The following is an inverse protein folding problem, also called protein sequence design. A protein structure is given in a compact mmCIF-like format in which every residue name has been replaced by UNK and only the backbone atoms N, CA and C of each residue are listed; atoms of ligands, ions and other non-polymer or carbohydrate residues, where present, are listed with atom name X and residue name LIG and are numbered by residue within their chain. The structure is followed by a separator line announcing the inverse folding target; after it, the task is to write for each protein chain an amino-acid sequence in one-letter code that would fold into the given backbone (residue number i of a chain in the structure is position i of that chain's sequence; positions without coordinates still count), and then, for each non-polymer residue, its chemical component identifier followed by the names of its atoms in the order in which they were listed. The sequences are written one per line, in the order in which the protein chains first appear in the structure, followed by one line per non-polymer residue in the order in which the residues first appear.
data_IF_732965951412
#
_entry.id   IF_732965951412
#
_cell.length_a   1.000
_cell.length_b   1.000
_cell.length_c   1.000
_cell.angle_alpha   90.00
_cell.angle_beta   90.00
_cell.angle_gamma   90.00
#
_symmetry.space_group_name_H-M   'P 1'
#
loop_
_entity.id
_entity.type
_entity.pdbx_description
1 polymer ?
#
# COMPACT_ATOMS: atom_id res chain seq x y z
N UNK A 1 -67.63 6.18 51.39
CA UNK A 1 -66.83 6.04 50.14
C UNK A 1 -66.64 7.12 49.25
N UNK A 2 -65.06 7.65 49.54
CA UNK A 2 -64.83 8.17 48.64
C UNK A 2 -63.35 7.82 47.96
N UNK A 3 -63.05 7.71 46.84
CA UNK A 3 -61.29 7.66 46.25
C UNK A 3 -61.27 9.66 46.67
N UNK A 4 -60.14 9.72 47.33
CA UNK A 4 -59.32 11.13 47.54
C UNK A 4 -57.92 10.53 46.55
N UNK A 5 -57.59 11.03 45.72
CA UNK A 5 -56.76 11.10 44.45
C UNK A 5 -56.49 12.18 43.49
N UNK A 6 -56.90 13.55 44.08
CA UNK A 6 -56.18 14.43 42.95
C UNK A 6 -55.88 15.79 43.38
N UNK A 7 -54.87 15.57 45.12
CA UNK A 7 -53.93 16.47 45.71
C UNK A 7 -52.49 16.24 45.58
N UNK A 8 -51.95 14.82 45.32
CA UNK A 8 -50.60 14.42 45.35
C UNK A 8 -49.69 14.86 44.60
N UNK A 9 -50.00 15.94 43.65
CA UNK A 9 -48.83 15.88 42.87
C UNK A 9 -48.67 17.71 42.79
N UNK A 10 -49.30 18.68 43.78
CA UNK A 10 -48.27 20.20 43.83
C UNK A 10 -47.18 19.39 45.21
N UNK A 11 -46.79 18.77 45.25
CA UNK A 11 -45.56 19.19 47.08
C UNK A 11 -44.64 18.01 46.60
N UNK A 12 -44.14 18.13 45.10
CA UNK A 12 -43.12 17.44 44.71
C UNK A 12 -41.67 18.65 44.28
N UNK A 13 -41.94 19.77 44.02
CA UNK A 13 -41.50 20.68 43.37
C UNK A 13 -40.66 21.71 44.05
N UNK A 14 -40.45 21.84 45.52
CA UNK A 14 -40.06 22.43 46.06
C UNK A 14 -38.85 21.80 47.33
N UNK A 15 -37.78 20.88 46.69
CA UNK A 15 -36.72 20.31 47.43
C UNK A 15 -35.79 20.03 46.24
N UNK A 16 -35.31 20.63 45.64
CA UNK A 16 -33.82 20.28 45.10
C UNK A 16 -33.13 21.49 45.24
N UNK A 17 -31.95 21.35 46.47
CA UNK A 17 -31.34 22.14 46.45
C UNK A 17 -30.26 22.00 45.30
N UNK A 18 -30.15 23.44 44.93
CA UNK A 18 -29.10 24.08 43.86
C UNK A 18 -27.90 24.08 44.53
N UNK A 19 -27.28 22.42 44.08
CA UNK A 19 -25.90 21.84 43.84
C UNK A 19 -25.80 22.05 43.30
N UNK A 20 -23.87 23.08 43.32
CA UNK A 20 -22.67 23.23 42.39
C UNK A 20 -23.06 23.37 40.81
N UNK A 21 -22.87 24.35 39.91
CA UNK A 21 -22.33 23.98 38.82
C UNK A 21 -20.65 23.71 38.51
N UNK A 22 -20.70 22.63 37.90
CA UNK A 22 -19.47 22.12 38.07
C UNK A 22 -19.33 23.27 36.60
N UNK A 23 -18.35 24.44 36.18
CA UNK A 23 -17.89 24.10 34.98
C UNK A 23 -16.87 23.52 34.17
N UNK A 24 -17.71 21.99 33.74
CA UNK A 24 -17.29 21.59 32.72
C UNK A 24 -17.48 21.85 31.10
N UNK A 25 -16.85 23.14 31.13
CA UNK A 25 -16.24 23.29 29.43
C UNK A 25 -16.93 22.38 28.31
N UNK A 26 -18.10 22.25 27.63
CA UNK A 26 -18.10 21.41 26.85
C UNK A 26 -17.06 21.73 25.79
N UNK A 27 -16.08 20.37 26.00
CA UNK A 27 -15.30 20.24 25.01
C UNK A 27 -15.86 19.97 23.40
N UNK A 28 -15.37 20.36 22.26
CA UNK A 28 -16.56 19.97 21.15
C UNK A 28 -16.38 18.66 20.68
N UNK A 29 -17.29 17.93 20.39
CA UNK A 29 -17.25 16.22 20.31
C UNK A 29 -16.41 15.38 19.84
N UNK A 30 -15.50 16.27 19.21
CA UNK A 30 -14.77 15.75 17.72
C UNK A 30 -13.33 15.31 18.92
N UNK A 31 -13.07 15.97 19.96
CA UNK A 31 -11.63 15.80 20.84
C UNK A 31 -11.79 14.86 21.62
N UNK A 32 -13.13 13.93 21.85
CA UNK A 32 -12.92 12.52 22.85
C UNK A 32 -12.41 11.92 21.89
N UNK A 33 -12.85 11.65 21.10
CA UNK A 33 -12.44 10.55 20.27
C UNK A 33 -11.18 10.58 19.66
N UNK A 34 -10.25 11.29 20.20
CA UNK A 34 -8.40 11.34 19.89
C UNK A 34 -8.11 10.85 20.58
N UNK A 35 -8.35 10.64 22.02
CA UNK A 35 -7.28 10.66 23.29
C UNK A 35 -7.85 9.05 23.51
N UNK A 36 -7.16 7.70 23.82
CA UNK A 36 -7.50 6.23 23.86
C UNK A 36 -8.10 5.67 22.76
N UNK A 37 -7.32 5.46 21.55
CA UNK A 37 -7.31 4.35 20.62
C UNK A 37 -5.70 4.16 20.34
N UNK A 38 -4.92 3.31 21.11
CA UNK A 38 -3.84 2.67 20.34
C UNK A 38 -4.27 1.27 19.52
N UNK A 39 -5.24 2.20 18.94
CA UNK A 39 -5.24 1.13 17.60
C UNK A 39 -4.08 0.88 16.62
N UNK A 40 -3.37 -0.27 16.95
CA UNK A 40 -2.42 -0.24 16.24
C UNK A 40 -2.17 0.40 14.64
N UNK A 41 -1.76 1.66 14.22
CA UNK A 41 -2.25 1.66 13.05
C UNK A 41 -1.35 1.62 11.90
N UNK A 42 -1.80 1.10 11.06
CA UNK A 42 -1.08 -0.13 10.12
C UNK A 42 -0.56 1.12 9.21
N UNK A 43 0.48 0.86 8.64
CA UNK A 43 1.16 1.97 7.55
C UNK A 43 0.23 2.45 7.22
N UNK A 44 0.06 3.78 5.85
CA UNK A 44 -1.53 4.08 4.74
C UNK A 44 -0.96 3.23 3.83
N UNK A 45 0.50 2.81 3.12
CA UNK A 45 0.64 2.05 2.12
C UNK A 45 0.00 0.38 2.35
N UNK A 46 0.19 -0.12 3.52
CA UNK A 46 -0.30 -1.89 3.27
C UNK A 46 -1.99 -1.53 3.98
N UNK A 47 -2.36 -0.01 4.65
CA UNK A 47 -3.70 -0.33 4.41
C UNK A 47 -4.06 -0.38 3.68
N UNK A 48 -4.01 0.38 2.36
CA UNK A 48 -4.61 0.52 1.14
C UNK A 48 -4.06 -0.66 0.06
N UNK A 49 -3.28 -1.33 0.45
CA UNK A 49 -3.13 -2.77 -0.21
C UNK A 49 -3.87 -3.56 0.50
N UNK A 50 -4.05 -3.73 1.50
CA UNK A 50 -5.02 -4.47 2.02
C UNK A 50 -6.44 -4.22 1.68
N UNK A 51 -7.10 -2.98 1.37
CA UNK A 51 -8.02 -2.56 0.98
C UNK A 51 -8.50 -3.05 -0.46
N UNK A 52 -7.58 -2.55 -1.26
CA UNK A 52 -7.43 -3.01 -2.89
C UNK A 52 -7.27 -4.65 -3.36
N UNK A 53 -6.87 -5.43 -2.04
CA UNK A 53 -6.64 -6.63 -2.49
C UNK A 53 -7.78 -7.29 -1.48
N UNK A 54 -8.27 -6.69 -1.21
CA UNK A 54 -10.38 -7.09 -0.52
C UNK A 54 -11.67 -7.25 -1.77
N UNK A 55 -10.79 -5.90 -2.23
CA UNK A 55 -11.73 -5.24 -3.15
C UNK A 55 -11.49 -6.12 -4.82
N UNK A 56 -10.21 -6.72 -4.72
CA UNK A 56 -10.12 -7.25 -6.16
C UNK A 56 -11.02 -9.44 -5.66
N UNK A 57 -10.51 -9.44 -4.97
CA UNK A 57 -10.95 -10.39 -3.94
C UNK A 57 -12.43 -11.01 -3.91
N UNK A 58 -13.51 -9.85 -3.63
CA UNK A 58 -14.78 -9.48 -3.54
C UNK A 58 -15.10 -9.92 -5.14
N UNK A 59 -14.50 -9.16 -5.96
CA UNK A 59 -14.73 -8.92 -7.25
C UNK A 59 -14.69 -10.40 -7.87
N UNK A 60 -13.52 -10.92 -7.66
CA UNK A 60 -13.29 -12.52 -8.18
C UNK A 60 -15.12 -13.29 -7.40
N UNK A 61 -15.14 -13.31 -5.96
CA UNK A 61 -15.79 -13.55 -5.48
C UNK A 61 -17.53 -13.82 -6.20
N UNK A 62 -17.88 -12.46 -6.58
CA UNK A 62 -19.09 -11.94 -7.22
C UNK A 62 -18.54 -12.25 -8.78
N UNK A 63 -17.65 -12.85 -9.54
CA UNK A 63 -17.58 -12.96 -11.02
C UNK A 63 -18.47 -14.71 -11.10
N UNK A 64 -18.33 -15.27 -9.88
CA UNK A 64 -18.82 -16.80 -10.51
C UNK A 64 -20.38 -16.22 -10.33
N UNK A 65 -21.22 -16.17 -11.33
CA UNK A 65 -22.56 -16.57 -11.57
C UNK A 65 -23.06 -17.48 -10.66
N UNK A 66 -24.11 -17.88 -10.12
CA UNK A 66 -25.05 -18.80 -9.95
C UNK A 66 -25.41 -19.60 -10.73
N UNK A 67 -24.52 -20.33 -11.03
CA UNK A 67 -24.85 -21.71 -12.33
C UNK A 67 -26.28 -22.41 -12.06
N UNK A 68 -27.04 -21.88 -12.46
CA UNK A 68 -28.77 -22.69 -11.99
C UNK A 68 -28.45 -23.67 -13.24
N UNK A 69 -27.81 -23.42 -14.04
CA UNK A 69 -28.12 -24.75 -14.95
C UNK A 69 -28.52 -24.23 -16.65
N UNK A 70 -28.71 -22.82 -17.11
CA UNK A 70 -29.60 -22.50 -18.26
C UNK A 70 -28.78 -22.32 -19.11
N UNK A 71 -29.29 -21.79 -20.61
CA UNK A 71 -28.88 -21.44 -22.20
C UNK A 71 -27.91 -20.28 -21.72
N UNK A 72 -26.65 -20.60 -22.39
CA UNK A 72 -25.62 -19.83 -22.08
C UNK A 72 -25.56 -19.07 -23.00
N UNK A 73 -26.07 -18.41 -23.49
CA UNK A 73 -26.22 -17.24 -24.50
C UNK A 73 -27.17 -16.21 -23.57
N UNK A 74 -28.30 -16.29 -23.11
CA UNK A 74 -28.83 -16.35 -22.09
C UNK A 74 -28.19 -15.23 -21.43
N UNK A 75 -27.51 -16.00 -20.91
CA UNK A 75 -26.30 -16.21 -19.68
C UNK A 75 -25.45 -14.69 -19.91
N UNK A 76 -24.37 -15.25 -21.27
CA UNK A 76 -23.85 -13.96 -21.32
C UNK A 76 -24.41 -12.85 -21.33
N UNK A 77 -24.86 -12.50 -22.09
CA UNK A 77 -25.46 -11.24 -22.14
C UNK A 77 -26.49 -10.40 -21.18
N UNK A 78 -26.99 -11.34 -19.96
CA UNK A 78 -27.30 -11.10 -18.81
C UNK A 78 -25.56 -10.67 -18.00
N UNK A 79 -24.91 -11.76 -17.84
CA UNK A 79 -23.92 -11.15 -16.94
C UNK A 79 -22.87 -10.31 -17.60
N UNK A 80 -22.79 -9.70 -18.84
CA UNK A 80 -22.27 -8.66 -19.04
C UNK A 80 -22.91 -7.70 -18.29
N UNK A 81 -23.94 -7.39 -18.55
CA UNK A 81 -24.82 -6.27 -17.56
C UNK A 81 -24.76 -6.70 -16.00
N UNK A 82 -24.26 -7.37 -15.36
CA UNK A 82 -24.00 -7.78 -13.83
C UNK A 82 -22.59 -7.37 -13.62
N UNK A 83 -21.93 -7.69 -14.58
CA UNK A 83 -20.60 -7.76 -14.17
C UNK A 83 -19.69 -6.36 -13.91
N UNK A 84 -20.72 -5.66 -14.76
CA UNK A 84 -19.80 -3.94 -14.25
C UNK A 84 -21.32 -3.15 -13.66
N UNK A 85 -22.14 -3.90 -13.09
CA UNK A 85 -23.13 -3.23 -12.38
C UNK A 85 -22.79 -2.84 -11.40
N UNK A 86 -23.84 -1.69 -10.82
CA UNK A 86 -23.90 -0.52 -9.80
C UNK A 86 -24.32 -2.03 -8.62
N UNK A 87 -25.15 -2.74 -8.69
CA UNK A 87 -25.62 -4.07 -8.01
C UNK A 87 -24.71 -5.03 -7.37
N UNK A 88 -23.44 -5.32 -8.37
CA UNK A 88 -22.35 -5.80 -8.37
C UNK A 88 -21.57 -5.36 -6.96
N UNK A 89 -21.54 -4.03 -7.96
CA UNK A 89 -20.17 -3.05 -6.61
C UNK A 89 -20.74 -3.01 -5.22
N UNK A 90 -22.10 -2.59 -4.84
CA UNK A 90 -22.37 -2.78 -4.21
C UNK A 90 -22.60 -4.41 -2.92
N UNK A 91 -22.45 -5.50 -3.61
CA UNK A 91 -21.89 -6.80 -3.30
C UNK A 91 -20.32 -6.85 -2.94
N UNK A 92 -19.72 -6.25 -3.54
CA UNK A 92 -18.36 -6.34 -3.41
C UNK A 92 -17.90 -5.31 -2.31
N UNK A 93 -18.68 -3.97 -1.97
CA UNK A 93 -18.13 -3.19 -1.11
C UNK A 93 -18.82 -3.64 0.41
N UNK A 94 -20.02 -4.12 0.61
CA UNK A 94 -20.64 -5.00 1.44
C UNK A 94 -20.01 -5.79 2.38
N UNK A 95 -18.83 -6.67 1.44
CA UNK A 95 -17.97 -7.46 1.75
C UNK A 95 -16.76 -7.14 1.74
N UNK A 96 -16.29 -6.13 1.66
CA UNK A 96 -14.87 -5.68 1.75
C UNK A 96 -14.50 -5.87 3.58
N UNK A 97 -13.27 -6.01 3.25
CA UNK A 97 -12.31 -6.17 4.78
C UNK A 97 -12.98 -7.31 5.68
N UNK A 98 -13.88 -7.89 5.10
CA UNK A 98 -14.03 -9.31 6.32
C UNK A 98 -13.15 -10.34 6.26
N UNK A 99 -12.41 -10.62 5.66
CA UNK A 99 -11.10 -11.94 5.62
C UNK A 99 -10.10 -11.48 6.26
N UNK A 100 -9.81 -10.18 7.05
CA UNK A 100 -8.70 -9.77 7.13
C UNK A 100 -9.24 -9.75 9.19
N UNK A 101 -8.06 -10.25 9.81
CA UNK A 101 -7.90 -10.74 11.41
C UNK A 101 -7.57 -8.93 12.02
N UNK A 102 -6.66 -8.37 11.84
CA UNK A 102 -6.06 -7.46 12.14
C UNK A 102 -6.01 -6.35 11.32
N UNK A 103 -6.82 -4.73 11.21
CA UNK A 103 -7.04 -3.60 11.25
C UNK A 103 -8.28 -3.70 10.36
N UNK A 104 -9.44 -4.83 10.84
CA UNK A 104 -10.81 -4.38 10.19
C UNK A 104 -11.36 -2.61 9.78
N UNK A 105 -11.02 -2.55 10.99
CA UNK A 105 -11.82 -1.06 11.50
C UNK A 105 -11.05 -0.04 10.49
N UNK A 106 -9.66 -0.09 10.41
CA UNK A 106 -9.19 0.97 9.22
C UNK A 106 -9.30 0.43 8.26
N UNK A 107 -9.38 -0.38 7.91
CA UNK A 107 -10.02 -1.25 6.28
C UNK A 107 -11.32 -0.31 5.77
N UNK A 108 -11.83 -0.73 6.75
CA UNK A 108 -13.43 0.24 6.33
C UNK A 108 -13.62 1.70 6.18
N UNK A 109 -12.73 1.82 7.49
CA UNK A 109 -12.45 3.70 7.64
C UNK A 109 -12.29 4.23 6.00
N UNK A 110 -10.45 3.20 5.36
CA UNK A 110 -10.43 3.68 4.21
C UNK A 110 -11.36 3.19 3.37
N UNK A 111 -11.80 2.56 2.94
CA UNK A 111 -13.01 2.31 2.24
C UNK A 111 -14.07 3.46 1.97
N UNK A 112 -14.50 3.23 2.96
CA UNK A 112 -15.37 4.48 3.59
C UNK A 112 -14.69 5.90 2.89
N UNK A 113 -13.79 6.25 2.59
CA UNK A 113 -13.30 7.58 3.22
C UNK A 113 -12.98 7.53 1.10
N UNK A 114 -12.68 6.97 0.34
CA UNK A 114 -12.78 6.35 -0.89
C UNK A 114 -13.59 5.48 -1.83
N UNK A 115 -14.69 5.63 -1.23
CA UNK A 115 -16.63 5.41 -1.96
C UNK A 115 -16.00 5.71 -2.96
N UNK A 116 -16.07 7.09 -3.28
CA UNK A 116 -16.23 7.78 -4.82
C UNK A 116 -14.90 7.13 -5.85
N UNK A 117 -13.87 7.40 -5.22
CA UNK A 117 -13.03 6.65 -6.01
C UNK A 117 -13.17 5.67 -6.07
N UNK A 118 -13.41 4.18 -5.36
CA UNK A 118 -13.59 3.03 -6.03
C UNK A 118 -14.74 3.08 -7.03
N UNK A 119 -15.89 3.85 -6.98
CA UNK A 119 -16.86 4.07 -8.18
C UNK A 119 -16.03 4.61 -9.24
N UNK A 120 -15.70 5.57 -8.95
CA UNK A 120 -15.00 6.14 -10.05
C UNK A 120 -14.40 5.41 -10.90
N UNK A 121 -13.42 4.49 -10.48
CA UNK A 121 -12.86 2.98 -11.36
C UNK A 121 -13.20 2.24 -11.60
N UNK A 122 -14.23 1.89 -10.64
CA UNK A 122 -15.50 0.36 -11.50
C UNK A 122 -16.37 1.09 -12.59
N UNK A 123 -16.73 2.33 -12.77
CA UNK A 123 -17.34 2.70 -13.54
C UNK A 123 -16.89 3.24 -15.31
N UNK A 124 -15.54 4.08 -14.48
CA UNK A 124 -14.75 4.46 -15.65
C UNK A 124 -13.52 4.18 -16.21
N UNK A 125 -12.59 3.65 -15.11
CA UNK A 125 -11.42 3.65 -15.29
C UNK A 125 -10.91 1.86 -15.73
N UNK A 126 -11.55 1.34 -15.54
CA UNK A 126 -11.27 -0.32 -15.45
C UNK A 126 -10.47 -1.03 -16.85
N UNK A 127 -10.86 -0.48 -18.24
CA UNK A 127 -10.15 0.23 -19.29
C UNK A 127 -8.91 0.66 -19.52
N UNK A 128 -8.46 1.77 -18.88
CA UNK A 128 -7.65 2.83 -19.32
C UNK A 128 -6.49 2.39 -18.18
N UNK A 129 -6.68 2.20 -16.60
CA UNK A 129 -6.39 1.54 -15.73
C UNK A 129 -6.60 0.28 -14.59
N UNK A 130 -6.76 -0.75 -15.47
CA UNK A 130 -7.37 -2.13 -14.66
C UNK A 130 -6.61 -2.99 -13.26
N UNK A 131 -5.53 -2.26 -12.94
CA UNK A 131 -4.74 -2.07 -11.64
C UNK A 131 -5.25 -0.93 -10.77
N UNK A 132 -6.42 -1.54 -10.03
CA UNK A 132 -6.60 -1.01 -8.72
C UNK A 132 -5.92 -0.60 -8.01
N UNK A 133 -4.79 -0.97 -7.23
CA UNK A 133 -3.56 -1.00 -6.26
C UNK A 133 -3.17 0.52 -6.94
N UNK A 134 -2.58 0.23 -8.58
CA UNK A 134 -2.02 1.60 -9.30
C UNK A 134 -2.49 2.84 -9.20
N UNK A 135 -4.04 2.37 -9.78
CA UNK A 135 -5.04 3.64 -9.26
C UNK A 135 -5.36 4.19 -8.25
N UNK A 136 -5.78 3.55 -7.00
CA UNK A 136 -5.93 4.02 -5.80
C UNK A 136 -4.50 4.07 -5.04
N UNK A 137 -3.61 3.34 -4.97
CA UNK A 137 -2.81 3.39 -3.74
C UNK A 137 -1.49 4.46 -4.40
N UNK A 138 -0.94 4.21 -5.22
CA UNK A 138 0.21 4.84 -6.17
C UNK A 138 -0.45 6.24 -6.08
N UNK A 139 -1.31 6.04 -7.61
CA UNK A 139 -1.81 7.42 -8.27
C UNK A 139 -2.65 8.51 -7.88
N UNK A 140 -3.55 8.13 -7.12
CA UNK A 140 -4.20 8.69 -6.66
C UNK A 140 -4.38 9.16 -5.39
N UNK A 141 -4.03 8.14 -4.20
CA UNK A 141 -3.67 8.36 -2.48
C UNK A 141 -2.18 8.90 -2.09
N UNK A 142 -1.57 8.34 -3.31
CA UNK A 142 0.07 8.35 -3.07
C UNK A 142 0.31 7.42 -1.96
N UNK A 143 -0.29 6.58 -0.95
CA UNK A 143 0.32 6.00 0.10
C UNK A 143 1.34 4.64 -0.29
N UNK A 144 1.72 4.51 -1.63
CA UNK A 144 2.50 3.69 -1.91
C UNK A 144 3.27 4.26 -3.19
N UNK A 145 4.45 3.52 -3.43
CA UNK A 145 5.06 3.91 -4.35
C UNK A 145 5.37 3.12 -5.20
N UNK A 146 5.38 3.23 -6.60
CA UNK A 146 5.94 2.21 -7.89
C UNK A 146 7.14 1.35 -7.78
N UNK A 147 6.98 0.07 -7.79
CA UNK A 147 8.14 -0.87 -7.74
C UNK A 147 9.53 -0.45 -7.85
N UNK A 148 10.55 -0.58 -7.05
CA UNK A 148 11.94 -0.36 -6.95
C UNK A 148 11.87 0.99 -6.36
N UNK A 149 10.70 1.96 -5.89
CA UNK A 149 11.25 3.28 -5.34
C UNK A 149 10.64 3.18 -3.53
N UNK A 150 11.16 3.59 -2.55
CA UNK A 150 11.24 3.90 -1.74
C UNK A 150 10.80 5.05 -0.22
N UNK A 151 10.50 5.45 0.44
CA UNK A 151 10.28 6.56 1.66
C UNK A 151 9.46 7.19 1.09
N UNK A 152 8.92 8.87 1.91
CA UNK A 152 7.58 9.74 1.29
C UNK A 152 7.73 9.71 -0.13
N UNK A 153 9.09 10.36 -0.51
CA UNK A 153 8.83 11.23 -2.00
C UNK A 153 9.21 10.57 -3.31
N UNK A 154 8.87 8.63 -2.55
CA UNK A 154 9.07 7.50 -3.38
C UNK A 154 10.24 7.69 -4.28
N UNK A 155 11.46 7.72 -3.89
CA UNK A 155 12.90 7.51 -4.47
C UNK A 155 12.77 6.13 -5.00
N UNK A 156 14.14 6.21 -6.47
CA UNK A 156 14.41 5.09 -6.76
C UNK A 156 15.55 4.12 -6.06
N UNK A 157 15.17 3.49 -6.10
CA UNK A 157 16.55 2.28 -5.37
C UNK A 157 17.74 2.57 -5.64
N UNK A 158 18.88 1.88 -4.88
CA UNK A 158 20.34 2.10 -5.12
C UNK A 158 20.53 0.93 -6.47
N UNK A 159 20.16 1.68 -7.26
CA UNK A 159 21.17 1.04 -9.00
C UNK A 159 20.30 0.91 -9.55
N UNK A 160 18.92 1.58 -9.68
CA UNK A 160 18.14 1.23 -10.58
C UNK A 160 18.18 2.04 -12.00
N UNK A 161 18.15 1.44 -12.71
CA UNK A 161 17.05 0.11 -13.35
C UNK A 161 17.75 -1.28 -13.42
N UNK A 162 19.14 -1.11 -13.38
CA UNK A 162 19.65 -2.58 -14.00
C UNK A 162 20.76 -2.86 -13.04
N UNK A 163 20.69 -2.02 -11.64
CA UNK A 163 21.63 -3.24 -10.72
C UNK A 163 20.72 -2.42 -9.47
N UNK A 164 19.27 -3.04 -8.96
CA UNK A 164 18.59 -2.50 -8.23
C UNK A 164 18.81 -3.32 -7.28
N UNK A 165 19.20 -3.47 -5.69
CA UNK A 165 20.31 -3.57 -4.93
C UNK A 165 20.98 -4.16 -4.74
N UNK A 166 22.14 -4.25 -5.61
CA UNK A 166 23.12 -5.25 -6.58
C UNK A 166 22.75 -6.40 -6.94
N UNK A 167 21.79 -6.55 -7.46
CA UNK A 167 21.01 -8.00 -7.65
C UNK A 167 20.54 -9.06 -6.87
N UNK A 168 20.36 -8.35 -5.43
CA UNK A 168 19.84 -8.96 -4.81
C UNK A 168 18.05 -9.34 -4.33
N UNK A 169 17.66 -8.14 -5.53
CA UNK A 169 16.03 -8.34 -6.15
C UNK A 169 15.61 -6.72 -5.48
N UNK A 170 14.39 -7.05 -4.59
CA UNK A 170 13.30 -6.22 -4.10
C UNK A 170 14.03 -5.39 -2.89
N UNK A 171 13.64 -4.26 -3.29
CA UNK A 171 14.07 -3.17 -2.47
C UNK A 171 13.12 -2.81 -1.15
N UNK A 172 13.55 -3.06 -0.18
CA UNK A 172 13.11 -3.38 1.15
C UNK A 172 12.27 -2.08 1.50
N UNK A 173 11.07 -2.19 2.09
CA UNK A 173 10.56 -0.78 2.42
C UNK A 173 10.61 -0.58 3.86
N UNK A 174 11.53 0.51 3.95
CA UNK A 174 11.74 0.88 5.46
C UNK A 174 10.96 1.64 6.24
N UNK A 175 9.84 0.81 6.94
CA UNK A 175 8.80 1.89 7.54
C UNK A 175 9.42 2.30 9.17
N UNK A 176 9.30 3.30 8.76
CA UNK A 176 9.06 4.60 9.80
C UNK A 176 10.57 5.13 10.12
N UNK A 177 10.05 6.85 10.00
CA UNK A 177 11.55 7.60 10.32
C UNK A 177 11.28 7.86 12.14
N UNK A 178 12.00 7.31 12.80
CA UNK A 178 12.50 7.97 14.22
C UNK A 178 13.55 8.55 13.72
N UNK A 179 13.92 10.09 13.48
CA UNK A 179 15.23 10.51 12.97
C UNK A 179 15.27 11.27 14.72
N UNK A 180 16.32 10.25 15.38
CA UNK A 180 17.45 11.26 15.59
C UNK A 180 17.99 9.75 16.30
N UNK A 181 19.42 9.10 16.13
CA UNK A 181 20.69 10.37 16.40
C UNK A 181 21.91 9.35 15.57
N UNK A 182 22.58 10.09 14.71
CA UNK A 182 23.17 9.65 13.81
C UNK A 182 23.69 8.16 13.05
N UNK A 183 23.71 8.40 11.78
CA UNK A 183 24.32 7.31 10.90
C UNK A 183 23.56 6.62 10.03
N UNK A 184 23.21 7.16 9.22
CA UNK A 184 22.71 6.81 7.55
C UNK A 184 24.57 6.53 7.00
N UNK A 185 24.92 5.28 7.23
CA UNK A 185 25.96 4.93 6.90
C UNK A 185 25.96 4.97 5.18
N UNK A 186 25.85 5.75 4.39
CA UNK A 186 26.36 5.46 3.14
C UNK A 186 27.49 6.29 3.01
N UNK A 187 28.80 4.99 3.30
CA UNK A 187 29.72 5.34 2.61
C UNK A 187 30.57 4.12 2.83
N UNK A 188 30.95 3.32 1.99
CA UNK A 188 32.35 2.12 1.28
C UNK A 188 33.32 3.24 1.08
N UNK A 189 33.84 3.65 1.74
CA UNK A 189 35.30 4.40 0.78
C UNK A 189 35.69 5.70 1.23
N UNK A 190 36.85 5.49 1.83
CA UNK A 190 38.03 6.40 1.78
C UNK A 190 37.78 7.67 2.53
N UNK A 191 38.71 7.42 3.96
CA UNK A 191 39.86 8.26 4.09
C UNK A 191 40.32 8.13 5.79
N UNK A 192 41.51 7.01 5.87
CA UNK A 192 42.02 7.63 7.09
C UNK A 192 43.44 8.05 6.38
N UNK A 193 43.64 9.28 6.89
CA UNK A 193 45.12 9.65 6.71
C UNK A 193 44.72 9.96 8.80
N UNK A 194 45.59 9.30 9.27
CA UNK A 194 46.19 9.22 10.59
C UNK A 194 47.52 10.33 10.68
N UNK A 195 47.14 11.14 11.47
CA UNK A 195 48.20 11.89 12.00
C UNK A 195 48.99 10.97 13.04
N UNK A 196 49.81 10.65 13.00
CA UNK A 196 51.06 10.31 13.40
C UNK A 196 52.36 10.18 12.73
N UNK A 197 53.30 11.68 13.52
CA UNK A 197 54.97 11.57 12.50
C UNK A 197 55.67 10.70 13.20
N UNK A 198 56.84 10.67 12.49
CA UNK A 198 57.89 9.57 13.24
C UNK A 198 58.83 8.48 13.50
N UNK A 199 58.85 7.64 12.18
CA UNK A 199 60.72 7.85 12.89
C UNK A 199 61.09 6.98 11.27
N UNK A 200 62.08 7.57 10.68
CA UNK A 200 63.29 7.48 9.73
C UNK A 200 63.37 6.35 9.46
N UNK A 201 63.76 5.30 9.01
CA UNK A 201 65.46 4.19 8.71
C UNK A 201 64.76 3.84 7.06
N UNK A 202 66.17 3.95 6.33
CA UNK A 202 66.58 4.02 4.78
C UNK A 202 66.58 2.39 4.42
N UNK A 203 66.40 1.87 3.22
CA UNK A 203 67.30 0.76 2.88
C UNK A 203 66.14 0.76 1.02
N UNK A 204 66.61 0.84 0.02
CA UNK A 204 67.34 0.22 -1.18
C UNK A 204 67.23 -1.11 -1.32
N UNK A 205 66.52 -0.92 -2.48
CA UNK A 205 66.88 -1.79 -3.73
C UNK A 205 65.51 -1.84 -4.68
N UNK A 206 65.88 -1.05 -6.37
CA UNK A 206 64.99 -1.58 -7.19
C UNK A 206 65.34 -3.48 -8.00
N UNK A 207 64.95 -3.53 -9.01
CA UNK A 207 63.52 -3.64 -9.47
C UNK A 207 63.85 -5.07 -10.43
N UNK A 208 62.58 -5.21 -11.60
CA UNK A 208 62.37 -5.77 -12.70
C UNK A 208 61.34 -6.79 -12.73
N UNK A 209 60.60 -6.76 -13.38
CA UNK A 209 60.44 -6.15 -14.87
C UNK A 209 59.29 -7.33 -15.48
N UNK A 210 58.26 -6.98 -16.89
CA UNK A 210 57.79 -7.50 -17.74
C UNK A 210 57.24 -8.88 -18.04
N UNK A 211 56.29 -8.78 -18.54
CA UNK A 211 55.24 -10.30 -19.27
C UNK A 211 54.08 -10.16 -20.19
N UNK A 212 53.68 -9.24 -21.21
CA UNK A 212 53.12 -9.57 -22.25
C UNK A 212 52.85 -10.98 -23.18
N UNK A 213 51.61 -11.51 -22.55
CA UNK A 213 51.35 -12.37 -24.08
C UNK A 213 49.96 -12.27 -24.87
N UNK A 214 49.86 -12.10 -26.14
CA UNK A 214 48.88 -12.53 -26.90
C UNK A 214 48.29 -13.57 -27.42
N UNK A 215 47.03 -13.97 -27.92
CA UNK A 215 47.05 -14.86 -28.99
C UNK A 215 45.67 -15.80 -28.21
N UNK A 216 44.58 -15.99 -29.56
CA UNK A 216 44.73 -16.13 -30.75
C UNK A 216 43.07 -16.75 -30.96
N UNK A 217 42.39 -16.65 -31.99
CA UNK A 217 41.69 -17.43 -32.86
C UNK A 217 40.80 -18.80 -32.27
N UNK A 218 39.24 -18.79 -32.64
CA UNK A 218 38.78 -19.31 -33.51
C UNK A 218 37.17 -19.01 -34.35
N UNK A 219 37.48 -18.01 -35.23
CA UNK A 219 36.25 -18.64 -36.23
C UNK A 219 36.07 -19.58 -36.80
N UNK A 220 34.36 -20.04 -36.70
CA UNK A 220 34.29 -20.89 -37.94
C UNK A 220 32.59 -21.15 -38.07
N UNK A 221 32.69 -20.34 -39.20
CA UNK A 221 31.21 -20.27 -40.12
C UNK A 221 31.44 -22.09 -40.26
N UNK A 222 29.56 -22.04 -40.27
CA UNK A 222 28.49 -22.79 -41.70
C UNK A 222 27.45 -22.13 -41.89
N UNK A 223 27.66 -22.21 -43.51
CA UNK A 223 26.95 -21.70 -44.62
C UNK A 223 25.68 -23.06 -44.34
N UNK A 224 24.50 -22.76 -44.74
CA UNK A 224 23.66 -22.97 -45.97
C UNK A 224 22.07 -22.95 -45.82
N UNK A 225 21.53 -21.85 -46.81
CA UNK A 225 20.18 -21.45 -47.41
C UNK A 225 19.88 -22.66 -47.99
N UNK A 226 18.65 -22.45 -48.86
CA UNK A 226 17.69 -21.45 -48.42
C UNK A 226 16.17 -22.84 -48.61
N UNK A 227 15.02 -22.18 -48.46
CA UNK A 227 13.79 -22.45 -48.83
C UNK A 227 12.38 -22.25 -48.37
N UNK A 228 11.60 -21.16 -48.66
CA UNK A 228 11.19 -20.84 -49.97
C UNK A 228 9.69 -21.66 -50.08
N UNK A 229 9.02 -21.26 -49.76
CA UNK A 229 7.40 -21.88 -49.82
C UNK A 229 6.48 -19.96 -49.64
N UNK A 230 5.88 -19.72 -50.79
CA UNK A 230 4.65 -19.06 -50.99
C UNK A 230 3.69 -18.84 -51.87
N UNK A 231 2.24 -18.68 -51.62
CA UNK A 231 1.18 -18.98 -52.30
C UNK A 231 0.68 -20.23 -51.70
N UNK A 232 -0.91 -20.03 -51.75
CA UNK A 232 -2.10 -19.38 -51.91
C UNK A 232 -3.24 -19.37 -51.09
#
# INVERSE_FOLDING_TARGET
MPPKFQFYFLILYLAIPRGLGDNQELKPPHQVLKENLNFAKFPSCQLCRILTNSFLKQMERTSRGKFEGGDAAWEEERLQSYSTSEVRLIEIQENLCTDIKDGINQCHFLAEENEQLLEEWWFSKQMEEPDLFKFLCINTLKHCCPDNHYGTECKACPGFPDNVCNKSGKCKRYHGQTMNREEGKDNPGQHQQGLHEKKVAQHSSEPETFGLTEGLEEVKKARRKPGGKQFV
#
